data_IF_043011225931
#
_entry.id   IF_043011225931
#
_cell.length_a   1.000
_cell.length_b   1.000
_cell.length_c   1.000
_cell.angle_alpha   90.00
_cell.angle_beta   90.00
_cell.angle_gamma   90.00
#
_symmetry.space_group_name_H-M   'P 1'
#
loop_
_entity.id
_entity.type
_entity.pdbx_description
1 polymer ?
#
# COMPACT_ATOMS: atom_id res chain seq x y z
N UNK A 1 26.97 -3.25 2.88
CA UNK A 1 25.87 -3.30 2.89
C UNK A 1 24.84 -3.66 1.84
N UNK A 2 25.45 -3.12 0.85
CA UNK A 2 24.94 -3.92 -0.53
C UNK A 2 24.29 -5.23 -0.59
N UNK A 3 25.22 -6.30 -0.33
CA UNK A 3 24.88 -7.97 -0.40
C UNK A 3 23.94 -8.00 0.35
N UNK A 4 23.41 -7.39 1.77
CA UNK A 4 22.24 -7.52 2.22
C UNK A 4 21.07 -7.30 1.81
N UNK A 5 20.84 -6.29 1.02
CA UNK A 5 19.37 -5.69 0.33
C UNK A 5 18.84 -6.40 -0.63
N UNK A 6 20.34 -7.58 -1.52
CA UNK A 6 20.30 -8.66 -2.60
C UNK A 6 19.33 -9.59 -1.75
N UNK A 7 19.74 -10.29 -0.82
CA UNK A 7 19.11 -11.04 0.23
C UNK A 7 17.50 -10.87 -0.03
N UNK A 8 17.16 -9.46 0.85
CA UNK A 8 15.84 -9.59 0.26
C UNK A 8 15.14 -9.07 -0.32
N UNK A 9 15.80 -8.76 -1.35
CA UNK A 9 15.10 -8.56 -2.73
C UNK A 9 14.90 -9.94 -3.36
N UNK A 10 15.78 -10.84 -3.06
CA UNK A 10 15.68 -12.41 -3.05
C UNK A 10 14.34 -12.72 -2.27
N UNK A 11 13.93 -12.71 -0.91
CA UNK A 11 12.34 -12.94 -0.37
C UNK A 11 11.52 -12.67 -0.90
N UNK A 12 11.30 -11.18 -1.82
CA UNK A 12 10.07 -11.21 -2.33
C UNK A 12 10.46 -11.67 -4.11
N UNK A 13 11.56 -12.07 -4.12
CA UNK A 13 11.72 -12.62 -5.68
C UNK A 13 11.95 -14.27 -5.92
N UNK A 14 11.79 -14.83 -5.17
CA UNK A 14 12.04 -16.15 -4.88
C UNK A 14 10.39 -17.06 -4.95
N UNK A 15 9.90 -16.34 -5.81
CA UNK A 15 8.69 -17.01 -6.32
C UNK A 15 8.39 -17.22 -7.82
N UNK A 16 9.73 -17.46 -7.99
CA UNK A 16 9.51 -17.72 -9.12
C UNK A 16 10.59 -19.02 -10.07
N UNK A 17 10.71 -20.27 -10.25
CA UNK A 17 11.01 -21.44 -10.63
C UNK A 17 9.41 -21.98 -10.97
N UNK A 18 8.67 -22.04 -11.92
CA UNK A 18 7.87 -22.51 -12.71
C UNK A 18 8.48 -23.02 -13.89
N UNK A 19 8.24 -24.31 -13.99
CA UNK A 19 8.24 -25.64 -15.27
C UNK A 19 7.59 -24.70 -16.21
N UNK A 20 7.85 -24.57 -17.21
CA UNK A 20 7.51 -24.22 -18.54
C UNK A 20 6.38 -25.79 -18.80
N UNK A 21 5.20 -25.30 -18.44
CA UNK A 21 4.43 -25.90 -18.95
C UNK A 21 4.02 -25.75 -20.48
N UNK A 22 4.18 -26.88 -21.19
CA UNK A 22 4.03 -26.72 -22.38
C UNK A 22 2.42 -27.63 -22.75
N UNK A 23 1.61 -26.97 -22.94
CA UNK A 23 0.48 -28.01 -23.19
C UNK A 23 0.25 -26.95 -24.59
N UNK A 24 -0.67 -27.83 -25.36
CA UNK A 24 -0.68 -27.28 -26.86
C UNK A 24 -2.25 -26.53 -26.66
N UNK A 25 -2.19 -25.20 -27.45
CA UNK A 25 -3.69 -24.94 -27.44
C UNK A 25 -4.47 -25.33 -28.41
N UNK A 26 -5.05 -26.16 -28.30
CA UNK A 26 -7.01 -26.55 -28.76
C UNK A 26 -7.33 -28.01 -27.89
N UNK A 27 -8.49 -27.36 -28.13
CA UNK A 27 -9.76 -28.51 -28.21
C UNK A 27 -10.47 -28.35 -26.42
N UNK A 28 -11.41 -27.49 -26.33
CA UNK A 28 -12.30 -27.62 -25.26
C UNK A 28 -12.95 -28.69 -24.42
N UNK A 29 -12.83 -29.22 -23.91
CA UNK A 29 -13.41 -30.52 -22.77
C UNK A 29 -14.31 -29.65 -21.60
N UNK A 30 -15.49 -29.91 -21.43
CA UNK A 30 -16.14 -29.47 -21.07
C UNK A 30 -16.93 -29.76 -19.29
N UNK A 31 -15.95 -30.41 -19.26
CA UNK A 31 -16.16 -31.35 -17.50
C UNK A 31 -15.01 -30.12 -16.35
N UNK A 32 -14.09 -29.21 -16.59
CA UNK A 32 -13.16 -28.12 -15.83
C UNK A 32 -14.35 -26.98 -16.09
N UNK A 33 -14.97 -27.18 -16.44
CA UNK A 33 -16.00 -25.75 -15.93
C UNK A 33 -16.93 -25.31 -15.11
N UNK A 34 -16.88 -26.36 -14.25
CA UNK A 34 -17.43 -25.68 -12.75
C UNK A 34 -16.69 -25.75 -11.50
N UNK A 35 -15.39 -25.69 -11.84
CA UNK A 35 -14.60 -25.38 -10.89
C UNK A 35 -13.06 -23.57 -10.80
N UNK A 36 -13.43 -23.10 -12.19
CA UNK A 36 -12.72 -21.95 -12.14
C UNK A 36 -14.11 -21.10 -12.61
N UNK A 37 -14.30 -20.60 -11.26
CA UNK A 37 -15.07 -19.48 -10.92
C UNK A 37 -14.40 -18.20 -11.81
N UNK A 38 -14.61 -17.63 -12.47
CA UNK A 38 -13.34 -16.87 -13.42
C UNK A 38 -12.85 -15.77 -12.33
N UNK A 39 -11.56 -15.84 -11.94
CA UNK A 39 -11.06 -15.18 -11.12
C UNK A 39 -10.89 -14.01 -12.26
N UNK A 40 -11.58 -13.23 -11.21
CA UNK A 40 -11.08 -11.25 -11.55
C UNK A 40 -10.03 -10.39 -10.73
N UNK A 41 -9.97 -9.39 -10.93
CA UNK A 41 -9.38 -8.47 -10.31
C UNK A 41 -10.03 -8.03 -9.18
N UNK A 42 -11.66 -7.96 -9.42
CA UNK A 42 -12.48 -8.00 -8.30
C UNK A 42 -13.04 -8.82 -7.18
N UNK A 43 -12.96 -10.05 -7.69
CA UNK A 43 -12.79 -11.16 -6.52
C UNK A 43 -11.50 -11.23 -5.94
N UNK A 44 -10.25 -11.09 -6.59
CA UNK A 44 -9.00 -11.13 -5.85
C UNK A 44 -8.94 -10.04 -4.96
N UNK A 45 -9.83 -9.05 -5.02
CA UNK A 45 -9.63 -7.39 -3.71
C UNK A 45 -10.40 -7.19 -3.01
N UNK A 46 -11.44 -8.46 -3.10
CA UNK A 46 -12.58 -8.19 -2.22
C UNK A 46 -12.25 -8.49 -1.22
N UNK A 47 -11.03 -9.38 -0.58
CA UNK A 47 -10.93 -9.31 1.08
C UNK A 47 -10.34 -8.80 1.04
N UNK A 48 -9.55 -7.64 0.79
CA UNK A 48 -9.05 -6.35 1.19
C UNK A 48 -9.96 -4.86 1.22
N UNK A 49 -10.90 -5.11 0.60
CA UNK A 49 -12.42 -4.18 0.77
C UNK A 49 -13.40 -4.92 2.37
N UNK A 50 -13.21 -6.24 2.75
CA UNK A 50 -13.51 -6.40 3.52
C UNK A 50 -12.82 -6.16 5.17
N UNK A 51 -11.72 -6.49 4.59
CA UNK A 51 -10.83 -5.94 5.82
C UNK A 51 -10.66 -4.64 5.90
N UNK A 52 -10.91 -3.75 5.22
CA UNK A 52 -10.90 -2.22 5.09
C UNK A 52 -11.97 -2.00 6.06
N UNK A 53 -13.39 -2.20 5.92
CA UNK A 53 -14.74 -2.04 6.44
C UNK A 53 -15.02 -2.52 7.38
N UNK A 54 -13.34 -3.51 8.24
CA UNK A 54 -13.52 -4.01 9.69
C UNK A 54 -12.99 -2.54 10.56
N UNK A 55 -12.36 -1.87 9.72
CA UNK A 55 -11.83 -0.24 10.38
C UNK A 55 -12.37 1.05 10.04
N UNK A 56 -13.40 1.10 9.30
CA UNK A 56 -14.44 2.44 8.89
C UNK A 56 -13.49 3.05 7.89
N UNK A 57 -13.27 1.86 6.98
CA UNK A 57 -12.43 2.21 5.72
C UNK A 57 -12.90 1.70 4.07
N UNK A 58 -12.93 2.47 3.24
CA UNK A 58 -13.71 1.53 1.84
C UNK A 58 -14.97 1.86 1.90
N UNK A 59 -16.06 2.66 2.26
CA UNK A 59 -17.34 2.04 2.14
C UNK A 59 -18.08 1.58 0.93
N UNK A 60 -17.43 0.14 0.63
CA UNK A 60 -18.57 0.00 -0.78
C UNK A 60 -19.25 -0.80 -0.44
N UNK A 61 -20.17 -0.70 -1.18
CA UNK A 61 -21.94 -2.22 -0.71
C UNK A 61 -21.28 -3.50 -2.11
N UNK A 62 -21.53 -4.47 -1.82
CA UNK A 62 -22.08 -5.48 -3.21
C UNK A 62 -20.54 -6.24 -3.19
N UNK A 63 -19.64 -5.87 -2.22
CA UNK A 63 -18.07 -6.87 -2.45
C UNK A 63 -18.25 -8.30 -2.81
N UNK A 64 -18.97 -8.50 -2.03
CA UNK A 64 -18.84 -10.60 -2.03
C UNK A 64 -19.18 -11.08 -3.12
N UNK A 65 -20.41 -10.15 -4.11
CA UNK A 65 -20.84 -10.21 -5.26
C UNK A 65 -19.87 -10.76 -6.50
N UNK A 66 -20.11 -11.89 -7.16
CA UNK A 66 -19.59 -12.17 -8.36
C UNK A 66 -19.22 -11.18 -9.58
N UNK A 67 -20.69 -10.21 -9.87
CA UNK A 67 -20.36 -9.38 -11.17
C UNK A 67 -19.88 -7.98 -10.02
N UNK A 68 -18.88 -7.51 -10.34
CA UNK A 68 -18.06 -6.13 -10.38
C UNK A 68 -19.77 -5.14 -10.82
N UNK A 69 -20.01 -5.10 -11.39
CA UNK A 69 -21.40 -4.24 -11.93
C UNK A 69 -22.09 -4.06 -10.55
N UNK A 70 -22.29 -4.87 -9.57
CA UNK A 70 -22.86 -4.41 -8.11
C UNK A 70 -22.38 -4.04 -7.11
N UNK A 71 -21.03 -3.34 -7.44
CA UNK A 71 -20.62 -2.37 -6.51
C UNK A 71 -20.67 -1.24 -6.44
N UNK A 72 -21.40 -0.56 -5.54
CA UNK A 72 -21.96 0.70 -5.55
C UNK A 72 -21.44 1.65 -4.11
N UNK A 73 -21.26 2.73 -4.21
CA UNK A 73 -21.06 3.94 -3.38
C UNK A 73 -22.71 4.72 -2.77
N UNK A 74 -22.97 4.59 -1.55
CA UNK A 74 -24.28 5.19 -1.23
C UNK A 74 -23.75 6.27 0.21
N UNK A 75 -24.14 7.10 0.72
CA UNK A 75 -23.76 7.82 2.02
C UNK A 75 -24.42 7.13 3.28
N UNK A 76 -26.01 6.87 2.41
CA UNK A 76 -26.66 6.48 3.67
C UNK A 76 -26.28 4.82 3.81
N UNK A 77 -25.59 4.36 3.59
CA UNK A 77 -25.56 2.76 3.81
C UNK A 77 -24.82 2.60 4.98
N UNK A 78 -24.95 1.68 6.22
CA UNK A 78 -24.63 1.21 7.35
C UNK A 78 -22.86 1.80 7.33
N UNK A 79 -22.38 0.71 6.27
CA UNK A 79 -20.80 1.04 5.97
C UNK A 79 -20.55 2.64 6.05
N UNK A 80 -21.27 3.44 5.08
CA UNK A 80 -20.53 5.09 5.02
C UNK A 80 -20.82 5.67 6.39
N UNK A 81 -21.54 5.43 6.94
CA UNK A 81 -22.38 5.86 8.41
C UNK A 81 -20.79 5.51 9.00
N UNK A 82 -20.48 4.27 9.15
CA UNK A 82 -19.21 3.99 10.24
C UNK A 82 -18.41 4.42 9.85
N UNK A 83 -17.90 4.81 8.58
CA UNK A 83 -17.21 5.48 8.10
C UNK A 83 -17.00 7.15 8.40
N UNK A 84 -17.69 7.61 8.66
CA UNK A 84 -18.23 9.19 8.99
C UNK A 84 -17.75 9.25 10.31
N UNK A 85 -18.65 8.03 10.97
CA UNK A 85 -18.23 8.44 12.58
C UNK A 85 -17.07 7.82 13.08
N UNK A 86 -16.61 7.41 12.47
CA UNK A 86 -14.74 7.28 12.27
C UNK A 86 -14.04 8.37 12.18
N UNK A 87 -14.49 8.96 10.83
CA UNK A 87 -13.82 10.06 10.73
C UNK A 87 -14.17 11.55 11.63
N UNK A 88 -15.41 11.53 12.15
CA UNK A 88 -15.43 12.77 13.01
C UNK A 88 -15.52 12.49 14.15
N UNK A 89 -14.75 11.24 15.24
CA UNK A 89 -14.53 10.88 16.44
C UNK A 89 -12.76 11.21 16.14
N UNK A 90 -12.09 10.66 15.24
CA UNK A 90 -10.80 11.21 14.64
C UNK A 90 -10.29 12.80 14.34
N UNK A 91 -11.55 13.57 14.00
CA UNK A 91 -11.79 14.93 14.15
C UNK A 91 -11.66 16.03 15.44
N UNK A 92 -12.10 15.50 16.36
CA UNK A 92 -13.20 15.25 17.60
C UNK A 92 -11.14 15.27 18.45
N UNK A 93 -10.54 14.48 18.15
CA UNK A 93 -9.86 13.79 18.67
C UNK A 93 -8.41 14.67 18.72
N UNK A 94 -8.49 15.10 17.41
CA UNK A 94 -7.55 15.82 16.55
C UNK A 94 -7.66 17.73 17.23
N UNK A 95 -9.26 17.68 17.56
CA UNK A 95 -9.64 19.22 18.12
C UNK A 95 -9.11 18.96 19.47
N UNK A 96 -9.22 18.14 20.07
CA UNK A 96 -9.03 18.25 21.90
C UNK A 96 -7.28 18.32 21.79
N UNK A 97 -6.49 17.25 20.91
CA UNK A 97 -4.94 17.69 20.64
C UNK A 97 -4.58 19.32 20.51
N UNK A 98 -5.24 19.80 19.56
CA UNK A 98 -4.67 21.31 19.73
C UNK A 98 -4.99 21.93 20.74
N UNK A 99 -6.45 21.47 20.84
CA UNK A 99 -6.90 22.60 22.39
C UNK A 99 -5.03 21.98 23.73
N UNK A 100 -5.04 21.09 23.70
CA UNK A 100 -3.90 20.64 24.78
C UNK A 100 -3.04 21.72 24.25
N UNK A 101 -2.55 21.71 23.33
CA UNK A 101 -1.31 22.09 22.67
C UNK A 101 -1.51 23.85 22.72
N UNK A 102 -2.73 24.28 22.46
CA UNK A 102 -2.72 25.73 22.56
C UNK A 102 -2.70 26.31 24.50
N UNK A 103 -3.38 25.32 25.08
CA UNK A 103 -3.33 25.60 26.53
C UNK A 103 -2.10 26.02 27.02
N UNK A 104 -1.02 24.65 26.17
CA UNK A 104 0.46 24.60 27.05
C UNK A 104 1.03 25.43 26.69
N UNK A 105 2.14 26.22 27.58
CA UNK A 105 2.86 26.65 27.61
C UNK A 105 4.35 27.33 26.43
N UNK A 106 4.51 26.23 26.56
CA UNK A 106 5.42 25.90 25.08
C UNK A 106 5.14 24.16 24.93
N UNK A 107 4.85 24.18 23.12
CA UNK A 107 4.99 22.98 22.52
C UNK A 107 6.10 22.10 22.37
N UNK A 108 5.96 20.40 22.76
CA UNK A 108 7.54 20.18 22.13
C UNK A 108 7.38 18.95 21.30
N UNK A 109 8.65 18.82 20.68
CA UNK A 109 8.77 18.40 19.46
C UNK A 109 7.69 16.96 19.37
N UNK A 110 7.56 15.87 20.05
CA UNK A 110 6.66 15.10 20.44
C UNK A 110 5.13 15.15 20.08
N UNK A 111 4.56 16.63 20.68
CA UNK A 111 3.46 16.87 20.37
C UNK A 111 3.22 17.26 18.81
N UNK A 112 3.91 17.84 18.27
CA UNK A 112 4.02 17.79 16.82
C UNK A 112 3.49 16.70 16.04
N UNK A 113 4.85 15.23 16.39
CA UNK A 113 4.84 13.73 15.99
C UNK A 113 3.57 13.43 16.51
N UNK A 114 2.60 13.60 17.64
CA UNK A 114 1.22 13.05 18.15
C UNK A 114 -0.02 14.11 17.39
N UNK A 115 0.34 15.40 17.20
CA UNK A 115 -0.55 15.77 16.21
C UNK A 115 -0.83 15.51 14.90
N UNK A 116 0.69 15.11 13.89
CA UNK A 116 0.45 14.71 12.57
C UNK A 116 -0.15 13.06 12.72
N UNK A 117 0.25 12.39 13.67
CA UNK A 117 -0.39 11.07 13.65
C UNK A 117 -1.97 11.29 13.56
N UNK A 118 -2.32 12.01 13.89
CA UNK A 118 -3.97 12.25 14.00
C UNK A 118 -4.23 12.68 12.94
N UNK A 119 -3.69 14.22 12.29
CA UNK A 119 -3.72 14.41 11.21
C UNK A 119 -3.55 13.48 9.87
N UNK A 120 -2.91 12.68 10.10
CA UNK A 120 -2.37 11.82 8.72
C UNK A 120 -3.36 10.58 8.97
N UNK A 121 -3.84 10.23 10.24
CA UNK A 121 -5.28 9.62 10.18
C UNK A 121 -6.20 10.38 9.32
N UNK A 122 -7.03 11.55 9.91
CA UNK A 122 -7.86 12.37 9.50
C UNK A 122 -8.45 12.25 7.90
N UNK A 123 -6.79 12.81 7.59
CA UNK A 123 -6.43 12.23 5.60
C UNK A 123 -7.05 10.85 5.06
N UNK A 124 -6.18 10.36 5.64
CA UNK A 124 -6.01 8.61 5.27
C UNK A 124 -7.47 8.07 5.23
N UNK A 125 -8.23 8.26 5.86
CA UNK A 125 -9.66 8.24 5.90
C UNK A 125 -10.62 8.68 5.01
N UNK A 126 -10.41 10.28 5.38
CA UNK A 126 -11.22 11.41 4.10
C UNK A 126 -11.02 10.90 2.60
N UNK A 127 -9.59 10.19 2.08
CA UNK A 127 -8.71 9.84 0.96
C UNK A 127 -9.83 8.20 0.79
N UNK A 128 -9.76 7.65 1.43
CA UNK A 128 -10.40 6.28 1.15
C UNK A 128 -11.74 6.48 1.14
N UNK A 129 -12.56 7.51 1.51
CA UNK A 129 -14.00 7.73 1.50
C UNK A 129 -13.94 8.51 0.06
N UNK A 130 -13.09 9.47 -0.74
CA UNK A 130 -12.95 9.56 -1.71
C UNK A 130 -13.22 8.62 -2.69
N UNK A 131 -12.00 7.92 -2.51
CA UNK A 131 -11.52 6.46 -3.48
C UNK A 131 -13.13 5.43 -3.55
N UNK A 132 -13.79 4.98 -2.35
CA UNK A 132 -14.97 4.40 -2.43
C UNK A 132 -15.79 4.73 -3.26
N UNK A 133 -16.28 6.14 -3.41
CA UNK A 133 -17.07 6.72 -3.99
C UNK A 133 -16.87 6.11 -5.27
N UNK A 134 -15.44 6.33 -6.43
CA UNK A 134 -15.04 6.60 -7.49
C UNK A 134 -14.35 4.65 -7.50
N UNK A 135 -14.71 3.74 -6.66
CA UNK A 135 -13.42 2.33 -6.97
C UNK A 135 -15.17 1.48 -7.93
N UNK A 136 -16.38 2.07 -7.74
CA UNK A 136 -17.02 1.21 -8.77
C UNK A 136 -16.82 1.26 -10.10
N UNK A 137 -16.88 2.39 -10.51
CA UNK A 137 -16.06 3.05 -11.90
C UNK A 137 -14.96 2.31 -12.30
N UNK A 138 -14.21 2.46 -11.50
CA UNK A 138 -12.31 1.88 -11.51
C UNK A 138 -12.57 0.34 -11.90
N UNK A 139 -13.25 -0.07 -11.05
CA UNK A 139 -13.57 -1.56 -11.26
C UNK A 139 -14.03 -1.80 -12.57
N UNK A 140 -15.36 -1.45 -12.69
CA UNK A 140 -15.62 -1.42 -13.77
C UNK A 140 -14.98 -1.36 -15.08
N UNK A 141 -14.39 -0.39 -15.39
CA UNK A 141 -13.37 0.02 -16.33
C UNK A 141 -11.89 -0.92 -16.25
N UNK A 142 -11.38 -1.78 -14.85
CA UNK A 142 -10.73 -2.75 -14.79
C UNK A 142 -11.44 -4.31 -15.55
N UNK A 143 -12.77 -4.51 -15.57
CA UNK A 143 -13.04 -5.58 -15.47
C UNK A 143 -13.37 -5.55 -17.14
N UNK A 144 -13.31 -4.32 -17.80
CA UNK A 144 -13.53 -4.37 -19.58
C UNK A 144 -12.07 -5.07 -20.18
N UNK A 145 -10.79 -4.69 -19.46
CA UNK A 145 -9.58 -5.00 -19.24
C UNK A 145 -9.56 -6.02 -19.33
N UNK A 146 -9.76 -6.38 -18.01
CA UNK A 146 -9.67 -8.06 -17.52
C UNK A 146 -10.24 -9.03 -18.53
N UNK A 147 -11.65 -8.79 -19.12
CA UNK A 147 -12.62 -9.26 -20.79
C UNK A 147 -11.55 -9.19 -21.49
N UNK A 148 -10.87 -8.14 -21.97
CA UNK A 148 -10.47 -7.64 -22.95
C UNK A 148 -9.12 -8.48 -22.84
N UNK A 149 -9.11 -9.11 -22.02
CA UNK A 149 -7.30 -9.70 -22.01
C UNK A 149 -7.67 -11.63 -21.51
N UNK A 150 -8.32 -11.45 -21.96
CA UNK A 150 -9.55 -13.35 -21.63
C UNK A 150 -8.05 -14.43 -21.76
N UNK A 151 -7.36 -13.87 -23.23
CA UNK A 151 -6.56 -15.22 -23.73
C UNK A 151 -5.38 -15.20 -23.29
N UNK A 152 -4.96 -14.80 -21.90
CA UNK A 152 -3.61 -14.19 -21.38
C UNK A 152 -3.54 -15.04 -20.15
N UNK A 153 -5.16 -15.80 -20.24
CA UNK A 153 -5.10 -16.24 -18.72
C UNK A 153 -5.16 -15.31 -17.80
N UNK A 154 -5.81 -15.65 -16.23
CA UNK A 154 -5.84 -15.07 -15.29
C UNK A 154 -4.05 -15.14 -14.40
N UNK A 155 -3.66 -14.22 -13.81
CA UNK A 155 -2.33 -14.41 -13.17
C UNK A 155 -2.48 -15.25 -11.92
N UNK A 156 -1.35 -16.37 -12.08
CA UNK A 156 -1.58 -17.51 -11.44
C UNK A 156 -1.35 -17.41 -10.05
N UNK A 157 -1.92 -17.95 -8.75
CA UNK A 157 -1.39 -17.65 -7.78
C UNK A 157 -1.05 -15.99 -7.33
N UNK A 158 -1.93 -15.27 -8.25
CA UNK A 158 -1.97 -13.62 -7.75
C UNK A 158 -2.95 -13.42 -6.47
N UNK A 159 -4.03 -13.87 -6.34
CA UNK A 159 -5.22 -14.17 -5.15
C UNK A 159 -4.22 -14.50 -3.77
N UNK A 160 -3.79 -15.30 -4.19
CA UNK A 160 -2.94 -16.06 -2.74
C UNK A 160 -1.63 -14.95 -2.45
N UNK A 161 -1.15 -15.13 -3.19
CA UNK A 161 -0.38 -13.75 -3.46
C UNK A 161 0.01 -12.83 -2.55
N UNK A 162 -1.27 -11.95 -3.20
CA UNK A 162 -2.47 -10.87 -2.43
C UNK A 162 -2.61 -11.05 -0.73
N UNK A 163 -3.31 -12.19 -0.51
CA UNK A 163 -3.31 -12.24 0.52
C UNK A 163 -2.33 -13.15 1.74
N UNK A 164 -0.92 -13.17 1.56
CA UNK A 164 0.41 -13.42 2.13
C UNK A 164 0.66 -12.43 2.50
N UNK A 165 1.13 -11.03 1.41
CA UNK A 165 1.73 -9.94 1.79
C UNK A 165 0.99 -9.35 2.68
N UNK A 166 -0.89 -9.23 2.31
CA UNK A 166 -1.80 -8.38 3.23
C UNK A 166 -1.36 -8.96 4.84
N UNK A 167 -1.29 -10.39 5.21
CA UNK A 167 -1.32 -10.79 6.04
C UNK A 167 0.03 -10.56 6.51
N UNK A 168 1.43 -10.44 6.11
CA UNK A 168 2.80 -10.36 6.77
C UNK A 168 2.69 -8.76 6.56
N UNK A 169 2.09 -7.80 6.48
CA UNK A 169 2.09 -6.26 6.39
C UNK A 169 1.19 -6.40 7.82
N UNK A 170 0.05 -6.40 7.91
CA UNK A 170 -0.75 -6.20 8.69
C UNK A 170 -0.64 -7.06 9.91
N UNK A 171 0.14 -7.77 9.99
CA UNK A 171 0.56 -8.97 11.12
C UNK A 171 1.61 -8.55 11.41
N UNK A 172 2.47 -7.73 10.74
CA UNK A 172 3.96 -7.10 11.41
C UNK A 172 3.47 -5.46 11.73
N UNK A 173 2.55 -4.88 11.26
CA UNK A 173 1.57 -3.43 11.88
C UNK A 173 1.40 -3.95 13.82
N UNK A 174 0.57 -4.87 13.74
CA UNK A 174 -0.25 -5.26 14.93
C UNK A 174 1.06 -5.79 16.07
N UNK A 175 2.12 -6.59 15.62
CA UNK A 175 3.41 -6.71 16.37
C UNK A 175 3.86 -5.42 16.91
N UNK A 176 4.00 -4.98 15.95
CA UNK A 176 4.31 -2.94 16.16
C UNK A 176 3.89 -2.55 16.75
N UNK A 177 2.70 -2.31 16.64
CA UNK A 177 1.92 -1.95 18.06
C UNK A 177 1.55 -2.74 19.30
N UNK A 178 1.62 -3.20 19.53
CA UNK A 178 1.55 -4.04 20.26
C UNK A 178 2.91 -3.94 21.49
N UNK A 179 3.77 -4.37 20.92
CA UNK A 179 5.41 -3.76 21.32
C UNK A 179 5.38 -2.56 22.16
N UNK A 180 4.69 -1.57 21.08
CA UNK A 180 4.49 -0.14 21.52
C UNK A 180 3.44 -0.05 23.15
N UNK A 181 2.23 -0.49 22.85
CA UNK A 181 1.73 -0.03 23.97
C UNK A 181 2.37 -1.04 25.15
N UNK A 182 2.85 -2.33 24.85
CA UNK A 182 2.95 -2.85 26.01
C UNK A 182 4.50 -2.30 26.62
N UNK A 183 5.32 -1.72 26.15
CA UNK A 183 6.51 -0.57 26.73
C UNK A 183 5.59 0.64 27.49
N UNK A 184 4.87 1.28 26.96
CA UNK A 184 4.40 2.36 27.71
C UNK A 184 3.11 1.59 28.87
N UNK A 185 2.59 0.22 28.91
CA UNK A 185 1.82 0.13 29.74
C UNK A 185 2.69 -0.39 31.19
N UNK A 186 3.66 -1.35 30.82
CA UNK A 186 4.61 -1.76 31.79
C UNK A 186 5.03 -0.58 32.80
N UNK A 187 5.33 0.55 31.84
CA UNK A 187 6.06 1.73 32.65
C UNK A 187 4.85 2.43 33.53
N UNK A 188 3.87 2.26 32.72
CA UNK A 188 2.62 2.89 33.83
C UNK A 188 2.45 2.33 34.75
N UNK A 189 2.72 0.40 35.29
CA UNK A 189 2.13 -0.39 36.39
C UNK A 189 3.17 -0.68 37.12
N UNK A 190 4.59 0.16 37.19
CA UNK A 190 5.06 -0.25 38.40
C UNK A 190 4.89 -0.08 39.49
N UNK A 191 4.65 -0.83 40.30
CA UNK A 191 4.56 -0.43 41.86
C UNK A 191 2.67 -0.64 41.92
N UNK A 192 2.06 -0.87 41.22
CA UNK A 192 0.27 -0.77 41.15
C UNK A 192 -0.12 -2.14 40.35
N UNK A 193 -1.65 -2.42 40.81
CA UNK A 193 -2.55 -3.12 40.25
C UNK A 193 -3.08 -2.93 39.27
N UNK A 194 -3.56 -4.48 38.40
CA UNK A 194 -3.75 -3.98 36.85
C UNK A 194 -4.53 -3.10 36.81
N UNK A 195 -5.96 -2.93 37.44
CA UNK A 195 -7.03 -1.78 37.68
C UNK A 195 -6.04 -0.29 37.88
N UNK A 196 -5.15 -0.48 38.59
CA UNK A 196 -4.79 0.92 38.83
C UNK A 196 -3.86 1.05 37.87
N UNK A 197 -3.12 0.29 37.08
CA UNK A 197 -2.54 0.14 35.45
C UNK A 197 -3.00 0.55 34.74
N UNK A 198 -4.38 0.04 34.44
CA UNK A 198 -5.10 0.19 33.34
C UNK A 198 -5.72 1.99 33.36
N UNK A 199 -6.10 2.66 34.08
CA UNK A 199 -6.77 3.58 34.66
C UNK A 199 -4.93 4.93 34.40
N UNK A 200 -3.78 4.32 35.04
CA UNK A 200 -2.46 4.76 34.93
C UNK A 200 -2.51 5.10 33.24
N UNK A 201 -2.44 3.94 32.83
CA UNK A 201 -2.13 4.01 31.05
C UNK A 201 -3.11 5.36 30.05
N UNK A 202 -4.40 4.72 30.36
CA UNK A 202 -5.21 5.50 29.86
C UNK A 202 -5.29 7.10 30.11
N UNK A 203 -5.27 7.17 31.38
CA UNK A 203 -4.72 9.51 31.55
C UNK A 203 -3.42 9.35 31.08
N UNK A 204 -2.81 8.78 30.91
CA UNK A 204 -1.47 9.08 30.50
C UNK A 204 -1.45 9.29 28.87
N UNK A 205 -2.20 8.62 28.52
CA UNK A 205 -2.45 8.35 26.83
C UNK A 205 -3.56 9.15 26.37
N UNK A 206 -4.39 9.57 27.32
CA UNK A 206 -5.32 10.14 26.56
C UNK A 206 -5.49 11.39 27.35
N UNK A 207 -5.08 12.13 28.19
CA UNK A 207 -4.86 12.57 29.43
C UNK A 207 -5.64 14.69 29.04
N UNK A 208 -4.98 14.76 27.10
CA UNK A 208 -5.54 15.89 26.79
C UNK A 208 -6.91 15.52 26.42
N UNK A 209 -7.81 14.74 26.60
CA UNK A 209 -8.85 14.45 26.18
C UNK A 209 -9.64 14.37 27.80
N UNK A 210 -9.14 13.74 28.72
CA UNK A 210 -9.79 13.60 30.10
C UNK A 210 -9.61 15.23 30.78
N UNK A 211 -8.61 16.02 29.98
CA UNK A 211 -8.41 17.72 30.87
C UNK A 211 -10.03 18.00 30.00
N UNK A 212 -10.69 17.95 29.29
CA UNK A 212 -11.61 18.84 28.79
C UNK A 212 -13.05 17.99 29.43
N UNK A 213 -13.07 16.58 29.30
CA UNK A 213 -14.23 15.92 29.39
C UNK A 213 -14.17 15.31 30.98
N UNK A 214 -13.55 15.04 31.79
CA UNK A 214 -13.05 14.17 32.89
C UNK A 214 -12.77 12.93 32.51
N UNK A 215 -12.36 11.80 34.01
CA UNK A 215 -11.52 11.10 33.56
C UNK A 215 -12.60 9.86 33.55
N UNK A 216 -12.86 8.90 32.50
CA UNK A 216 -14.14 7.97 32.48
C UNK A 216 -13.92 7.16 31.69
N UNK A 217 -13.52 5.88 32.33
CA UNK A 217 -12.58 4.23 31.49
C UNK A 217 -13.14 3.84 31.03
N UNK A 218 -14.86 3.70 30.16
CA UNK A 218 -15.07 3.65 28.75
C UNK A 218 -14.89 4.90 28.23
N UNK A 219 -14.94 6.02 27.89
CA UNK A 219 -13.96 6.99 27.18
C UNK A 219 -12.44 6.72 26.76
N UNK A 220 -12.20 6.12 27.64
CA UNK A 220 -10.49 5.61 27.37
C UNK A 220 -10.73 4.72 26.75
N UNK A 221 -10.91 3.58 27.03
CA UNK A 221 -11.52 1.87 25.99
C UNK A 221 -11.35 2.75 24.67
N UNK A 222 -12.36 3.48 24.08
CA UNK A 222 -13.14 4.26 23.28
C UNK A 222 -12.03 4.84 22.69
N UNK A 223 -11.03 5.72 23.23
CA UNK A 223 -10.09 6.37 22.39
C UNK A 223 -8.88 5.13 22.36
N UNK A 224 -8.50 4.34 22.97
CA UNK A 224 -7.83 2.83 22.72
C UNK A 224 -7.96 2.57 21.41
N UNK A 225 -9.71 2.28 21.18
CA UNK A 225 -9.75 1.51 20.35
C UNK A 225 -9.41 2.14 18.79
N UNK A 226 -10.12 3.74 18.79
CA UNK A 226 -9.33 4.82 17.96
C UNK A 226 -8.03 4.62 17.62
N UNK A 227 -7.18 4.87 18.38
CA UNK A 227 -5.68 4.47 18.27
C UNK A 227 -5.39 3.54 17.70
N UNK A 228 -5.83 2.38 17.63
CA UNK A 228 -5.91 1.00 16.88
C UNK A 228 -6.17 1.47 15.30
N UNK A 229 -7.11 1.83 15.31
CA UNK A 229 -7.84 2.16 13.69
C UNK A 229 -7.14 3.09 13.33
N UNK A 230 -6.59 4.08 14.10
CA UNK A 230 -5.59 5.01 13.16
C UNK A 230 -4.19 4.11 12.80
N UNK A 231 -3.71 3.15 13.93
CA UNK A 231 -2.68 2.33 13.15
C UNK A 231 -2.95 1.65 11.93
N UNK A 232 -4.07 0.84 12.20
CA UNK A 232 -4.66 0.19 11.22
C UNK A 232 -4.61 0.73 10.00
N UNK A 233 -4.92 2.18 10.13
CA UNK A 233 -5.66 2.79 8.48
C UNK A 233 -4.37 3.41 7.55
N UNK A 234 -2.95 3.65 8.44
CA UNK A 234 -1.86 4.43 7.98
C UNK A 234 -1.14 3.15 7.28
N UNK A 235 -1.34 1.47 7.67
CA UNK A 235 -0.55 0.94 7.44
C UNK A 235 -1.36 -0.06 5.94
N UNK A 236 -2.81 0.09 6.27
CA UNK A 236 -3.84 -0.51 5.09
C UNK A 236 -3.48 0.56 4.13
N UNK A 237 -3.33 2.46 3.97
CA UNK A 237 -2.87 2.87 3.12
C UNK A 237 -1.77 2.45 1.99
N UNK A 238 -0.73 1.81 3.03
CA UNK A 238 0.52 1.64 2.50
C UNK A 238 0.25 0.01 1.41
N UNK A 239 -0.45 -0.93 2.04
CA UNK A 239 -0.49 -2.23 2.05
C UNK A 239 -1.39 -2.20 0.50
N UNK A 240 -2.68 -0.95 0.86
CA UNK A 240 -3.59 -0.64 -0.95
C UNK A 240 -2.92 -0.23 -2.06
N UNK A 241 -1.77 0.43 -1.66
CA UNK A 241 -0.69 0.87 -3.16
C UNK A 241 0.15 -0.12 -3.42
N UNK A 242 0.46 -0.97 -2.20
CA UNK A 242 1.31 -2.38 -2.98
C UNK A 242 0.46 -3.22 -3.61
N UNK A 243 -0.77 -3.55 -3.10
CA UNK A 243 -1.43 -4.75 -3.81
C UNK A 243 -2.45 -4.12 -5.09
N UNK A 244 -2.59 -3.22 -4.94
CA UNK A 244 -2.77 -2.54 -6.86
C UNK A 244 -2.00 -2.32 -7.72
N UNK A 245 -0.74 -1.84 -7.00
CA UNK A 245 0.65 -2.27 -8.01
C UNK A 245 0.67 -3.27 -8.48
N UNK A 246 0.78 -4.62 -7.61
CA UNK A 246 0.93 -5.83 -8.01
C UNK A 246 -0.25 -6.69 -9.01
N UNK A 247 -1.64 -6.15 -8.91
CA UNK A 247 -2.57 -6.10 -9.71
C UNK A 247 -2.22 -5.92 -11.57
N UNK A 248 -1.42 -4.69 -11.30
CA UNK A 248 -1.33 -3.50 -12.69
C UNK A 248 -0.03 -4.36 -12.91
N UNK A 249 0.92 -4.66 -12.13
CA UNK A 249 2.38 -5.22 -12.72
C UNK A 249 2.23 -6.67 -13.50
N UNK A 250 1.30 -7.23 -13.09
CA UNK A 250 1.35 -8.74 -13.46
C UNK A 250 0.78 -9.10 -14.49
N UNK A 251 -0.18 -7.83 -14.81
CA UNK A 251 -0.71 -7.46 -16.06
C UNK A 251 0.02 -6.97 -17.33
N UNK A 252 0.83 -5.97 -16.80
CA UNK A 252 1.48 -5.96 -18.08
C UNK A 252 3.24 -6.85 -18.14
N UNK A 253 3.29 -7.64 -17.18
CA UNK A 253 4.06 -9.02 -17.45
C UNK A 253 3.55 -10.13 -18.05
N UNK A 254 2.28 -9.92 -18.34
CA UNK A 254 1.07 -10.96 -19.32
C UNK A 254 1.61 -10.82 -20.83
N UNK A 255 1.88 -9.35 -20.99
CA UNK A 255 1.96 -8.86 -22.57
C UNK A 255 3.26 -8.68 -22.63
N UNK A 256 4.13 -8.87 -22.10
CA UNK A 256 6.09 -9.15 -21.65
C UNK A 256 5.85 -10.14 -22.19
N UNK A 257 5.21 -11.25 -21.60
CA UNK A 257 5.21 -12.66 -21.88
C UNK A 257 4.42 -13.64 -23.22
N UNK A 258 3.44 -12.65 -23.59
CA UNK A 258 2.53 -12.76 -24.62
C UNK A 258 3.79 -12.45 -25.99
N UNK A 259 4.52 -11.29 -25.67
CA UNK A 259 5.78 -10.64 -27.08
C UNK A 259 6.62 -11.83 -27.36
N UNK A 260 7.52 -12.10 -26.17
CA UNK A 260 8.45 -13.05 -26.19
C UNK A 260 7.75 -14.49 -26.48
N UNK A 261 7.02 -15.16 -25.98
CA UNK A 261 6.23 -16.05 -26.63
C UNK A 261 5.72 -15.99 -28.44
N UNK A 262 5.22 -14.94 -28.97
CA UNK A 262 4.90 -14.80 -30.15
C UNK A 262 7.04 -14.43 -31.12
N UNK A 263 7.41 -13.80 -30.68
CA UNK A 263 8.41 -13.45 -30.99
C UNK A 263 9.40 -15.03 -31.65
N UNK A 264 9.29 -16.07 -29.90
CA UNK A 264 10.17 -17.61 -29.68
C UNK A 264 8.98 -18.13 -31.06
N UNK A 265 8.26 -17.91 -31.59
CA UNK A 265 7.16 -18.41 -32.67
C UNK A 265 7.21 -18.26 -33.78
N UNK A 266 8.08 -16.69 -34.27
CA UNK A 266 7.90 -16.27 -35.21
C UNK A 266 6.69 -15.75 -36.67
N UNK A 267 5.80 -15.28 -35.13
CA UNK A 267 4.30 -15.20 -35.54
C UNK A 267 4.74 -14.16 -36.43
N UNK A 268 4.20 -13.79 -37.59
CA UNK A 268 3.72 -13.05 -39.00
C UNK A 268 2.76 -12.39 -38.91
N UNK A 269 1.26 -12.85 -38.37
CA UNK A 269 0.10 -12.62 -38.49
C UNK A 269 0.27 -11.06 -37.63
N UNK A 270 -0.03 -10.14 -38.41
CA UNK A 270 -0.58 -8.76 -38.36
C UNK A 270 -1.87 -8.42 -37.52
N UNK A 271 -2.75 -9.36 -37.43
CA UNK A 271 -3.72 -9.30 -36.54
C UNK A 271 -3.79 -9.82 -34.74
N UNK A 272 -2.62 -10.32 -34.58
CA UNK A 272 -2.05 -11.09 -33.39
C UNK A 272 -1.51 -9.90 -32.64
N UNK A 273 -0.41 -9.03 -33.63
CA UNK A 273 0.44 -7.89 -33.20
C UNK A 273 -0.70 -7.00 -32.66
N UNK A 274 -1.40 -6.80 -33.64
CA UNK A 274 -2.39 -5.31 -33.38
C UNK A 274 -2.92 -5.90 -32.01
N UNK A 275 -3.82 -6.91 -31.71
CA UNK A 275 -4.17 -7.38 -30.93
C UNK A 275 -3.53 -6.94 -29.38
N UNK A 276 -2.37 -7.59 -29.41
CA UNK A 276 -1.37 -7.50 -28.62
C UNK A 276 -0.80 -5.76 -28.26
N UNK A 277 -0.88 -4.78 -29.22
CA UNK A 277 -0.83 -3.59 -29.06
C UNK A 277 -2.12 -2.93 -28.36
N UNK A 278 -3.38 -3.34 -28.86
CA UNK A 278 -4.34 -2.97 -28.01
C UNK A 278 -4.22 -3.41 -26.81
N UNK A 279 -3.87 -4.21 -26.37
CA UNK A 279 -3.87 -4.93 -25.01
C UNK A 279 -3.26 -3.86 -23.90
N UNK A 280 -1.60 -3.64 -24.54
CA UNK A 280 -1.21 -2.85 -24.08
C UNK A 280 -1.54 -1.66 -23.78
N UNK A 281 -2.42 -0.86 -24.69
CA UNK A 281 -2.80 0.46 -24.65
C UNK A 281 -3.84 0.30 -23.78
N UNK A 282 -4.91 -0.32 -23.55
CA UNK A 282 -6.22 -0.33 -22.48
C UNK A 282 -5.32 -0.45 -21.36
N UNK A 283 -3.98 -1.28 -20.98
CA UNK A 283 -3.37 -1.31 -19.56
C UNK A 283 -3.08 -0.18 -19.55
N UNK A 284 -2.17 0.56 -20.56
CA UNK A 284 -1.74 2.22 -20.25
C UNK A 284 -2.79 3.05 -19.73
N UNK A 285 -4.23 2.77 -20.31
CA UNK A 285 -5.08 4.05 -20.37
C UNK A 285 -5.84 3.51 -18.69
N UNK A 286 -5.86 2.32 -18.46
CA UNK A 286 -6.18 1.82 -16.98
C UNK A 286 -5.33 2.32 -15.77
N UNK A 287 -4.03 2.11 -15.93
CA UNK A 287 -2.77 2.34 -15.45
C UNK A 287 -2.95 3.48 -14.72
N UNK A 288 -3.08 4.99 -15.88
CA UNK A 288 -3.75 6.18 -15.83
C UNK A 288 -5.07 6.19 -14.79
N UNK A 289 -5.85 5.61 -14.81
CA UNK A 289 -7.16 5.96 -14.13
C UNK A 289 -6.94 5.21 -12.80
N UNK A 290 -6.39 4.31 -12.77
CA UNK A 290 -5.69 4.02 -11.27
C UNK A 290 -4.93 4.77 -10.46
N UNK A 291 -3.34 5.71 -11.24
CA UNK A 291 -2.96 6.55 -10.97
C UNK A 291 -3.70 7.71 -10.36
N UNK A 292 -4.89 8.20 -11.39
CA UNK A 292 -5.32 9.18 -10.93
C UNK A 292 -6.21 9.03 -9.62
N UNK A 293 -6.74 7.84 -9.26
CA UNK A 293 -6.90 7.63 -8.44
C UNK A 293 -6.44 7.52 -6.93
N UNK A 294 -5.37 6.98 -7.54
CA UNK A 294 -4.56 6.57 -5.69
C UNK A 294 -3.41 7.61 -5.96
N UNK A 295 -3.50 8.74 -6.60
CA UNK A 295 -2.36 10.25 -6.66
C UNK A 295 -2.15 10.38 -5.36
N UNK A 296 -3.73 10.93 -4.29
CA UNK A 296 -3.59 11.05 -2.76
C UNK A 296 -2.84 10.29 -2.10
N UNK A 297 -3.36 8.99 -2.19
CA UNK A 297 -2.84 8.25 -1.25
C UNK A 297 -1.52 7.64 -1.39
N UNK A 298 -0.83 7.63 -2.49
CA UNK A 298 0.61 8.04 -2.62
C UNK A 298 1.38 9.21 -1.79
N UNK A 299 0.63 10.33 -2.45
CA UNK A 299 1.36 11.44 -1.89
C UNK A 299 1.31 11.38 -0.34
N UNK A 300 0.25 10.56 0.44
CA UNK A 300 0.04 10.54 1.94
C UNK A 300 0.89 9.50 2.48
N UNK A 301 1.29 8.46 1.99
CA UNK A 301 1.86 6.98 2.15
C UNK A 301 3.30 7.55 2.33
N UNK A 302 3.48 8.10 1.18
CA UNK A 302 5.30 8.55 1.19
C UNK A 302 5.92 9.62 1.76
N UNK A 303 5.08 10.90 1.92
CA UNK A 303 5.00 11.65 2.91
C UNK A 303 5.19 10.86 4.85
N UNK A 304 4.13 10.79 4.94
CA UNK A 304 4.09 9.91 5.90
C UNK A 304 5.03 8.90 6.40
N UNK A 305 5.54 7.89 5.58
CA UNK A 305 6.98 7.09 5.84
C UNK A 305 8.10 7.29 5.97
N UNK A 306 8.31 8.76 5.22
CA UNK A 306 9.45 9.48 5.12
C UNK A 306 9.45 10.35 6.47
N UNK A 307 8.72 10.91 6.71
CA UNK A 307 8.57 11.87 8.30
C UNK A 307 8.80 10.81 9.49
N UNK A 308 7.78 9.51 9.52
CA UNK A 308 8.15 8.55 10.89
C UNK A 308 9.13 7.63 10.65
N UNK A 309 10.07 7.59 9.78
CA UNK A 309 11.30 7.20 9.50
C UNK A 309 12.86 8.44 9.97
N UNK A 310 12.32 9.85 9.56
CA UNK A 310 13.20 10.68 9.85
C UNK A 310 13.22 11.02 11.64
N UNK A 311 11.88 10.56 12.23
CA UNK A 311 12.01 11.14 13.58
C UNK A 311 12.45 9.79 14.68
N UNK A 312 12.06 8.62 13.80
CA UNK A 312 12.56 7.28 14.60
C UNK A 312 14.33 7.70 14.88
N UNK A 313 14.49 7.88 13.60
CA UNK A 313 16.23 8.09 12.88
C UNK A 313 16.45 9.56 14.26
N UNK A 314 16.01 10.36 14.53
CA UNK A 314 16.27 11.81 15.84
C UNK A 314 16.08 11.03 16.81
N UNK A 315 14.67 10.41 17.36
CA UNK A 315 14.60 10.14 18.87
C UNK A 315 16.18 9.02 18.85
N UNK A 316 16.49 7.99 18.15
CA UNK A 316 17.59 7.09 18.28
C UNK A 316 18.67 7.67 18.16
N UNK A 317 19.25 9.26 17.59
CA UNK A 317 20.60 9.94 17.89
C UNK A 317 20.51 10.99 19.24
N UNK A 318 19.33 10.98 19.24
CA UNK A 318 19.02 11.99 20.48
C UNK A 318 18.91 11.74 21.64
N UNK A 319 17.86 10.44 22.24
CA UNK A 319 17.61 9.93 23.11
C UNK A 319 17.77 8.64 23.43
N UNK A 320 18.76 8.11 23.05
CA UNK A 320 19.23 6.56 22.78
C UNK A 320 18.24 6.03 23.88
N UNK A 321 17.61 4.37 23.29
CA UNK A 321 16.55 3.85 24.26
C UNK A 321 17.61 3.22 25.79
N UNK A 322 17.41 4.24 26.88
CA UNK A 322 18.03 3.54 28.12
C UNK A 322 17.40 2.68 29.13
N UNK A 323 16.06 2.18 28.72
CA UNK A 323 15.34 1.55 29.39
C UNK A 323 15.32 0.18 28.76
N UNK A 324 15.04 -1.38 29.65
CA UNK A 324 15.02 -2.73 29.63
C UNK A 324 15.56 -3.43 28.07
N UNK A 325 14.81 -4.81 27.96
CA UNK A 325 15.36 -5.12 26.74
C UNK A 325 14.10 -4.99 25.76
N UNK A 326 12.64 -5.14 26.56
CA UNK A 326 11.37 -4.48 25.96
C UNK A 326 11.51 -3.86 24.73
N UNK A 327 12.16 -2.30 25.11
CA UNK A 327 12.48 -1.46 24.97
C UNK A 327 13.50 -1.22 23.23
N UNK A 328 14.65 -1.72 23.80
CA UNK A 328 15.34 -1.96 22.78
C UNK A 328 14.91 -2.86 21.65
N UNK A 329 14.22 -4.13 21.73
CA UNK A 329 13.84 -4.80 20.86
C UNK A 329 12.33 -4.11 20.50
N UNK A 330 11.29 -3.10 21.03
CA UNK A 330 10.62 -2.57 19.83
C UNK A 330 10.57 -1.42 19.23
N UNK A 331 11.75 -0.33 19.44
CA UNK A 331 12.44 0.42 19.03
C UNK A 331 13.80 0.06 17.82
N UNK A 332 14.21 -1.30 17.80
CA UNK A 332 15.14 -2.09 17.00
C UNK A 332 13.97 -2.80 15.75
N UNK A 333 12.94 -3.21 16.03
CA UNK A 333 11.65 -3.47 15.11
C UNK A 333 10.92 -2.70 14.38
N UNK A 334 10.55 -1.23 14.85
CA UNK A 334 9.75 -0.49 14.44
C UNK A 334 10.32 -0.03 13.40
N UNK A 335 11.57 0.24 13.31
CA UNK A 335 12.25 1.10 12.72
C UNK A 335 12.97 0.01 11.88
N UNK A 336 13.08 -1.01 11.44
CA UNK A 336 13.50 -2.29 10.44
C UNK A 336 11.90 -2.60 9.85
N UNK A 337 10.90 -2.04 10.55
CA UNK A 337 9.84 -2.57 10.04
C UNK A 337 9.46 -1.34 9.13
N UNK A 338 9.18 0.12 9.51
CA UNK A 338 9.06 1.36 8.72
C UNK A 338 9.85 0.79 7.33
N UNK A 339 11.65 1.02 7.55
CA UNK A 339 11.82 0.76 6.55
C UNK A 339 11.34 0.06 5.20
N UNK A 340 11.34 -1.49 6.19
CA UNK A 340 11.08 -2.74 5.14
C UNK A 340 9.61 -2.28 4.25
N UNK A 341 8.34 -1.74 5.14
CA UNK A 341 7.03 -1.46 4.76
C UNK A 341 7.50 -0.33 3.68
N UNK A 342 8.12 0.47 3.78
CA UNK A 342 8.44 1.91 2.69
C UNK A 342 9.00 1.23 2.05
N UNK A 343 10.29 0.32 1.54
CA UNK A 343 11.23 -0.08 0.30
C UNK A 343 10.05 -1.37 -0.33
N UNK A 344 9.08 -2.26 0.51
CA UNK A 344 7.90 -2.71 -0.06
C UNK A 344 7.03 -1.65 -0.98
N UNK A 345 6.41 -0.82 -0.69
CA UNK A 345 5.39 0.18 -1.32
C UNK A 345 6.04 0.73 -2.55
N UNK A 346 7.19 1.31 -2.23
CA UNK A 346 7.46 1.52 -3.12
C UNK A 346 8.49 0.82 -4.39
N UNK A 347 8.50 -0.30 -4.02
CA UNK A 347 9.13 -1.39 -5.29
C UNK A 347 7.88 -1.62 -5.89
N UNK A 348 6.95 -2.37 -5.17
CA UNK A 348 5.77 -2.77 -5.94
C UNK A 348 5.65 -1.62 -6.82
N UNK A 349 4.97 -0.35 -6.30
CA UNK A 349 4.50 0.70 -7.09
C UNK A 349 5.45 1.32 -8.42
N UNK A 350 7.20 0.96 -8.20
CA UNK A 350 8.10 1.13 -9.48
C UNK A 350 8.12 -0.28 -10.30
N UNK A 351 7.52 -1.01 -10.04
CA UNK A 351 7.32 -2.36 -10.50
C UNK A 351 6.56 -1.95 -11.89
N UNK A 352 5.33 -1.47 -11.63
CA UNK A 352 4.33 -1.06 -12.66
C UNK A 352 5.12 -0.34 -13.88
N UNK A 353 5.96 0.49 -13.07
CA UNK A 353 6.49 1.46 -14.02
C UNK A 353 7.92 0.62 -15.09
N UNK A 354 8.25 -0.20 -13.93
CA UNK A 354 9.42 -1.16 -14.53
C UNK A 354 8.92 -2.55 -15.73
N UNK A 355 7.69 -3.25 -15.33
CA UNK A 355 6.91 -4.27 -16.46
C UNK A 355 6.57 -3.42 -17.57
N UNK A 356 6.40 -2.15 -17.24
CA UNK A 356 5.54 -1.48 -18.56
C UNK A 356 6.52 -1.27 -19.86
N UNK A 357 7.76 -1.38 -19.55
CA UNK A 357 9.01 -0.79 -20.17
C UNK A 357 9.34 -1.62 -20.71
N UNK A 358 9.44 -3.23 -20.01
CA UNK A 358 10.19 -4.36 -20.53
C UNK A 358 9.89 -5.08 -22.49
N UNK A 359 8.60 -4.84 -22.86
CA UNK A 359 8.11 -4.69 -23.65
C UNK A 359 8.86 -4.38 -25.02
N UNK A 360 9.90 -3.05 -24.61
CA UNK A 360 10.54 -2.36 -25.44
C UNK A 360 11.62 -3.06 -26.03
N UNK A 361 12.42 -3.83 -25.17
CA UNK A 361 13.55 -4.44 -24.95
C UNK A 361 13.08 -6.13 -26.39
N UNK A 362 12.32 -6.48 -26.25
CA UNK A 362 11.89 -7.35 -26.72
C UNK A 362 11.33 -7.26 -28.08
N UNK A 363 10.62 -6.49 -28.22
CA UNK A 363 10.17 -5.38 -29.92
C UNK A 363 11.84 -5.42 -30.25
N UNK A 364 12.45 -4.59 -29.56
CA UNK A 364 13.54 -4.15 -30.74
C UNK A 364 14.77 -5.10 -30.98
N UNK A 365 14.83 -6.09 -30.83
CA UNK A 365 15.29 -7.88 -30.36
C UNK A 365 14.53 -8.66 -31.92
N UNK A 366 13.23 -8.00 -32.40
CA UNK A 366 12.89 -8.91 -33.56
C UNK A 366 13.52 -9.04 -34.55
N UNK A 367 13.42 -10.75 -35.61
CA UNK A 367 13.67 -9.89 -36.78
C UNK A 367 13.20 -9.43 -37.66
N UNK A 368 13.55 -9.12 -39.01
CA UNK A 368 13.45 -8.40 -39.77
C UNK A 368 11.85 -9.04 -40.62
N UNK A 369 12.33 -10.44 -40.47
CA UNK A 369 10.97 -11.27 -41.38
C UNK A 369 9.95 -10.92 -40.42
N UNK A 370 9.50 -10.87 -39.09
CA UNK A 370 8.56 -10.61 -38.03
C UNK A 370 8.02 -9.28 -38.10
N UNK A 371 9.15 -7.99 -38.35
CA UNK A 371 8.80 -7.14 -37.98
C UNK A 371 7.67 -6.85 -39.38
N UNK A 372 6.71 -5.71 -38.56
CA UNK A 372 5.79 -4.91 -39.19
C UNK A 372 4.87 -3.91 -38.51
N UNK A 373 4.14 -3.29 -39.40
CA UNK A 373 3.44 -2.01 -39.05
C UNK A 373 3.18 -1.70 -37.53
N UNK A 374 2.37 -3.29 -37.28
CA UNK A 374 1.87 -3.03 -35.68
C UNK A 374 2.84 -3.03 -34.62
N UNK A 375 3.86 -4.19 -35.08
CA UNK A 375 5.24 -4.17 -34.61
C UNK A 375 5.84 -2.73 -33.98
N UNK A 376 5.85 -2.05 -35.19
CA UNK A 376 6.51 -0.36 -35.25
C UNK A 376 5.49 0.16 -34.45
N UNK A 377 4.26 0.35 -34.40
CA UNK A 377 3.41 1.05 -33.49
C UNK A 377 3.33 0.83 -32.20
N UNK A 378 3.24 -0.51 -31.86
CA UNK A 378 3.90 -0.77 -30.37
C UNK A 378 4.93 -0.45 -29.69
N UNK A 379 6.07 0.02 -30.21
CA UNK A 379 7.35 0.05 -30.33
C UNK A 379 7.31 1.53 -30.03
N UNK A 380 6.96 2.03 -30.78
CA UNK A 380 6.98 3.75 -30.53
C UNK A 380 5.57 3.52 -29.72
N UNK A 381 4.45 3.28 -29.47
CA UNK A 381 3.69 3.68 -28.03
C UNK A 381 4.03 3.20 -26.92
N UNK A 382 4.87 2.53 -26.61
CA UNK A 382 5.64 1.50 -25.67
C UNK A 382 6.82 2.82 -25.11
N UNK A 383 7.59 3.51 -26.30
CA UNK A 383 8.56 3.98 -25.93
C UNK A 383 8.21 5.62 -25.39
N UNK A 384 7.23 6.19 -25.72
CA UNK A 384 6.54 7.16 -25.65
C UNK A 384 5.87 7.30 -24.36
N UNK A 385 4.46 6.32 -24.05
CA UNK A 385 3.57 6.42 -22.88
C UNK A 385 4.12 5.30 -21.91
N UNK A 386 4.78 5.50 -21.07
CA UNK A 386 5.14 4.60 -20.42
C UNK A 386 4.26 5.00 -18.93
N UNK A 387 3.85 3.58 -18.81
CA UNK A 387 3.03 3.69 -17.20
C UNK A 387 3.49 3.67 -16.32
N UNK A 388 2.75 4.40 -15.59
CA UNK A 388 3.47 4.52 -13.85
C UNK A 388 2.62 5.39 -12.79
N UNK A 389 3.04 4.76 -11.91
CA UNK A 389 2.11 5.44 -10.11
C UNK A 389 2.90 7.09 -10.15
N UNK A 390 2.29 7.78 -9.63
CA UNK A 390 2.96 9.26 -9.55
C UNK A 390 2.19 9.23 -7.85
N UNK A 391 2.99 10.93 -7.32
CA UNK A 391 1.84 10.95 -6.39
C UNK A 391 1.78 12.75 -6.98
N UNK A 392 0.54 13.17 -7.43
CA UNK A 392 0.03 14.12 -8.29
C UNK A 392 0.56 14.74 -9.21
N UNK A 393 1.52 13.53 -10.34
CA UNK A 393 2.46 13.96 -11.01
C UNK A 393 3.80 15.19 -10.47
N UNK A 394 3.70 15.12 -9.37
CA UNK A 394 5.14 15.59 -8.35
C UNK A 394 6.42 14.94 -8.72
N UNK A 395 5.75 13.53 -8.59
CA UNK A 395 6.76 12.48 -8.52
C UNK A 395 6.27 11.45 -9.35
N UNK A 396 7.34 10.63 -9.83
CA UNK A 396 6.77 9.37 -10.42
C UNK A 396 7.41 8.48 -9.51
N UNK A 397 6.90 7.16 -9.13
CA UNK A 397 7.20 5.70 -8.44
C UNK A 397 8.78 5.50 -9.45
N UNK A 398 9.15 5.60 -9.42
CA UNK A 398 9.89 4.52 -9.89
C UNK A 398 11.27 4.21 -9.04
N UNK A 399 12.40 2.95 -9.77
CA UNK A 399 13.29 2.57 -8.71
C UNK A 399 14.56 3.17 -8.48
N UNK A 400 14.40 4.36 -9.48
CA UNK A 400 15.54 5.59 -8.92
C UNK A 400 15.00 6.62 -8.29
N UNK A 401 13.65 6.50 -7.67
CA UNK A 401 13.15 7.19 -6.82
C UNK A 401 13.52 6.54 -5.63
N UNK A 402 13.25 5.59 -5.43
CA UNK A 402 13.80 4.63 -3.97
C UNK A 402 15.30 4.69 -3.35
N UNK A 403 16.01 5.13 -4.61
CA UNK A 403 17.77 4.82 -4.29
C UNK A 403 17.61 6.82 -3.88
N UNK A 404 17.12 7.48 -4.31
CA UNK A 404 17.06 9.39 -4.04
C UNK A 404 16.45 9.28 -2.55
N UNK A 405 15.23 8.27 -2.64
CA UNK A 405 14.93 8.80 -0.84
C UNK A 405 16.00 8.14 0.06
N UNK A 406 16.61 6.78 0.32
CA UNK A 406 17.41 6.03 0.95
C UNK A 406 18.58 7.27 0.96
N UNK A 407 19.06 7.90 0.19
CA UNK A 407 20.69 8.68 -0.23
C UNK A 407 19.92 10.24 1.00
N UNK A 408 18.58 10.71 0.71
CA UNK A 408 18.56 11.97 1.13
C UNK A 408 18.14 11.28 2.85
N UNK A 409 18.03 9.86 3.48
CA UNK A 409 17.59 9.93 4.73
C UNK A 409 19.05 9.67 5.39
N UNK A 410 19.80 8.93 4.47
CA UNK A 410 21.50 8.58 4.98
C UNK A 410 21.94 10.56 5.25
N UNK A 411 21.55 11.07 4.45
CA UNK A 411 22.46 12.77 4.20
C UNK A 411 22.16 13.05 5.21
N UNK A 412 21.03 13.15 6.04
CA UNK A 412 19.62 13.79 6.84
C UNK A 412 20.55 13.17 8.42
N UNK A 413 20.99 11.84 8.49
CA UNK A 413 21.37 11.45 9.49
C UNK A 413 22.82 11.67 9.23
N UNK A 414 23.49 11.91 8.46
CA UNK A 414 24.77 12.60 8.12
C UNK A 414 25.08 13.69 8.95
N UNK A 415 24.17 14.85 8.65
CA UNK A 415 23.59 15.89 8.76
C UNK A 415 23.52 16.07 10.34
N UNK A 416 22.32 15.21 10.90
CA UNK A 416 22.11 15.37 12.50
C UNK A 416 23.47 14.84 13.16
N UNK A 417 23.92 14.02 12.78
CA UNK A 417 25.05 13.33 13.34
C UNK A 417 26.26 14.41 13.57
N UNK A 418 26.29 15.29 12.41
CA UNK A 418 27.53 16.27 12.42
C UNK A 418 27.07 17.26 13.63
N UNK A 419 25.96 17.83 13.51
CA UNK A 419 25.08 18.36 14.29
C UNK A 419 24.98 18.56 15.92
N UNK A 420 25.48 17.24 16.52
CA UNK A 420 25.15 16.82 17.78
C UNK A 420 26.91 16.39 18.09
N UNK A 421 27.52 15.97 17.67
CA UNK A 421 28.95 16.14 17.80
C UNK A 421 29.49 17.50 17.63
N UNK A 422 29.42 18.62 16.89
CA UNK A 422 30.06 19.93 17.22
C UNK A 422 28.83 20.85 18.09
N UNK A 423 27.97 20.60 18.54
CA UNK A 423 26.81 21.70 19.69
C UNK A 423 26.90 20.90 20.71
#
# INVERSE_FOLDING_TARGET
MVKRVDSFVKLFSLAKEQKISTKPFVTKNCDVDKMNQKLTTHSSLSFLLIFAQCFGMLPVSGITNEDSSSLKFYWTSKRSVYSMTFAAASTLNVIFFIIKMTNTKSAQFSDYVTLLFFMVTLITIMIFIDIARKWPSLIKKWTVVDIAMSSYDFPVNLHTKMKIIAGLIMGAAVVEHSLFVSTVFISCGVGYNIGETVDRFLKYRFGFVFEVTGYDIVWGLFLQMLNIFSTISWNFMDLFIILISLCLSERFKQVTKRIRFLASKNVIDLSVWEKVREDYTRLTVLCESVDNLMSNVILVSFGNNIFVILVQLFNTLTSPPHHGILDKTYYVYSFGFLIIRLIAVAMCAATVNSESKKPKHYLNTLSTLIYNVEVDRLLHYVKYNTAALTGHKIFRVTRTLILRISLAIVSYELVLVQMLNHG
#
